data_IF_416013698925
#
_entry.id   IF_416013698925
#
_cell.length_a   1.000
_cell.length_b   1.000
_cell.length_c   1.000
_cell.angle_alpha   90.00
_cell.angle_beta   90.00
_cell.angle_gamma   90.00
#
_symmetry.space_group_name_H-M   'P 1'
#
loop_
_entity.id
_entity.type
_entity.pdbx_description
1 polymer ?
#
# COMPACT_ATOMS: atom_id res chain seq x y z
N UNK A 1 7.56 -13.00 -9.68
CA UNK A 1 8.33 -11.68 -9.57
C UNK A 1 7.84 -10.57 -10.61
N UNK A 2 8.24 -9.70 -10.19
CA UNK A 2 7.94 -8.49 -11.50
C UNK A 2 9.26 -7.56 -11.20
N UNK A 3 9.94 -7.39 -12.75
CA UNK A 3 10.74 -6.90 -12.58
C UNK A 3 10.56 -4.87 -12.82
N UNK A 4 11.67 -4.24 -12.11
CA UNK A 4 11.83 -2.97 -12.50
C UNK A 4 11.94 -2.46 -13.40
N UNK A 5 11.08 -1.51 -14.54
CA UNK A 5 10.94 -1.42 -16.04
C UNK A 5 11.52 0.45 -15.73
N UNK A 6 11.36 0.86 -17.36
CA UNK A 6 12.34 2.20 -17.21
C UNK A 6 11.32 3.10 -16.49
N UNK A 7 12.22 4.56 -15.93
CA UNK A 7 11.14 5.26 -14.77
C UNK A 7 11.30 4.64 -13.51
N UNK A 8 11.94 3.56 -13.63
CA UNK A 8 11.50 2.84 -12.06
C UNK A 8 10.04 2.83 -11.14
N UNK A 9 9.09 2.05 -12.90
CA UNK A 9 8.08 1.60 -12.62
C UNK A 9 8.36 0.09 -12.37
N UNK A 10 6.95 -0.92 -11.71
CA UNK A 10 6.91 -1.71 -11.43
C UNK A 10 5.29 -1.96 -11.77
N UNK A 11 5.32 -3.29 -12.56
CA UNK A 11 3.67 -3.91 -12.79
C UNK A 11 2.94 -4.30 -11.67
N UNK A 12 2.10 -3.81 -10.76
CA UNK A 12 1.36 -4.22 -10.26
C UNK A 12 0.64 -5.35 -10.30
N UNK A 13 1.15 -6.77 -9.75
CA UNK A 13 0.10 -8.17 -10.82
C UNK A 13 -1.21 -7.74 -10.56
N UNK A 14 -2.23 -9.04 -11.02
CA UNK A 14 -3.21 -8.95 -11.17
C UNK A 14 -3.75 -9.04 -10.07
N UNK A 15 -3.39 -9.95 -9.21
CA UNK A 15 -3.70 -10.81 -8.01
C UNK A 15 -3.57 -9.76 -6.56
N UNK A 16 -2.53 -8.69 -6.65
CA UNK A 16 -2.30 -8.02 -6.00
C UNK A 16 -3.24 -6.26 -6.19
N UNK A 17 -3.85 -6.27 -7.40
CA UNK A 17 -4.89 -5.31 -7.76
C UNK A 17 -5.87 -6.07 -7.21
N UNK A 18 -6.25 -7.16 -7.15
CA UNK A 18 -7.22 -7.38 -6.75
C UNK A 18 -7.71 -7.40 -5.09
N UNK A 19 -6.89 -7.73 -4.51
CA UNK A 19 -6.55 -7.65 -3.10
C UNK A 19 -6.50 -6.23 -2.33
N UNK A 20 -6.07 -5.29 -3.32
CA UNK A 20 -5.51 -4.22 -2.85
C UNK A 20 -6.92 -3.20 -3.30
N UNK A 21 -7.98 -4.02 -4.35
CA UNK A 21 -8.73 -3.26 -4.94
C UNK A 21 -8.87 -1.87 -5.74
N UNK A 22 -7.43 -2.01 -6.75
CA UNK A 22 -6.82 -0.86 -7.09
C UNK A 22 -7.11 -1.05 -8.68
N UNK A 23 -7.40 0.37 -9.59
CA UNK A 23 -7.85 0.71 -9.98
C UNK A 23 -6.74 1.59 -11.14
N UNK A 24 -6.75 1.48 -12.35
CA UNK A 24 -6.11 2.60 -13.01
C UNK A 24 -6.63 3.95 -12.80
N UNK A 25 -5.88 5.02 -12.59
CA UNK A 25 -6.11 6.28 -11.90
C UNK A 25 -6.26 6.66 -10.25
N UNK A 26 -6.15 5.43 -9.75
CA UNK A 26 -6.19 5.26 -8.24
C UNK A 26 -4.41 5.60 -7.66
N UNK A 27 -4.60 6.31 -6.38
CA UNK A 27 -3.46 6.73 -6.21
C UNK A 27 -3.17 5.90 -4.90
N UNK A 28 -1.96 5.57 -4.70
CA UNK A 28 -1.33 4.94 -3.63
C UNK A 28 0.18 5.52 -3.30
N UNK A 29 0.36 5.26 -1.94
CA UNK A 29 1.55 5.52 -0.89
C UNK A 29 2.62 4.51 -0.54
N UNK A 30 3.89 5.15 -0.90
CA UNK A 30 5.10 3.95 0.26
C UNK A 30 5.34 4.70 1.32
N UNK A 31 5.11 4.17 2.10
CA UNK A 31 4.95 4.25 3.70
C UNK A 31 6.29 3.23 4.46
N UNK A 32 7.06 3.96 5.36
CA UNK A 32 8.44 2.94 6.05
C UNK A 32 7.78 2.90 7.22
N UNK A 33 7.62 1.82 7.62
CA UNK A 33 7.20 1.15 8.95
C UNK A 33 8.63 1.22 9.79
N UNK A 34 8.04 0.66 11.45
CA UNK A 34 8.89 1.11 12.43
C UNK A 34 10.36 0.29 12.21
N UNK A 35 9.72 -0.86 11.52
CA UNK A 35 10.64 -2.02 11.05
C UNK A 35 11.75 -1.52 10.43
N UNK A 36 11.79 -0.15 9.80
CA UNK A 36 12.65 -0.22 8.04
C UNK A 36 12.42 -0.68 6.95
N UNK A 37 10.92 -1.28 6.77
CA UNK A 37 10.52 -2.54 6.02
C UNK A 37 9.27 -1.12 5.42
N UNK A 38 9.71 -1.12 3.75
CA UNK A 38 8.47 0.07 2.82
C UNK A 38 7.09 -0.67 2.36
N UNK A 39 6.16 -0.06 2.81
CA UNK A 39 4.51 -0.63 2.69
C UNK A 39 4.03 -0.19 1.18
N UNK A 40 3.08 -0.57 0.40
CA UNK A 40 2.93 0.19 -0.67
C UNK A 40 1.58 -0.12 0.08
N UNK A 41 0.53 1.37 -0.10
CA UNK A 41 -0.62 1.45 0.81
C UNK A 41 -2.02 2.47 -0.05
N UNK A 42 -2.90 1.54 -0.24
CA UNK A 42 -4.23 2.92 -0.80
C UNK A 42 -4.21 3.64 0.02
N UNK A 43 -4.93 5.14 -0.57
CA UNK A 43 -5.20 5.87 1.04
C UNK A 43 -6.48 5.68 1.62
N UNK A 44 -6.95 5.16 1.42
CA UNK A 44 -8.40 4.57 2.32
C UNK A 44 -7.35 3.20 2.85
N UNK A 45 -6.73 2.81 3.20
CA UNK A 45 -6.28 2.23 4.18
C UNK A 45 -4.77 2.45 4.78
N UNK A 46 -4.19 3.75 4.46
CA UNK A 46 -3.41 4.31 5.24
C UNK A 46 -4.09 5.37 6.35
N UNK A 47 -5.53 5.63 5.77
CA UNK A 47 -6.42 6.71 6.61
C UNK A 47 -7.14 5.93 7.32
N UNK A 48 -7.79 4.90 7.00
CA UNK A 48 -8.39 3.54 8.10
C UNK A 48 -7.13 3.29 9.31
N UNK A 49 -5.72 2.93 9.14
CA UNK A 49 -5.08 2.29 9.88
C UNK A 49 -4.46 3.73 11.20
N UNK A 50 -4.62 4.94 10.71
CA UNK A 50 -4.23 6.54 11.71
C UNK A 50 -5.26 6.08 12.07
N UNK A 51 -6.34 5.98 11.79
CA UNK A 51 -7.83 5.92 13.05
C UNK A 51 -7.61 5.12 13.59
N UNK A 52 -7.60 3.66 13.29
CA UNK A 52 -7.22 2.63 14.23
C UNK A 52 -6.35 2.88 15.37
N UNK A 53 -5.11 3.76 14.99
CA UNK A 53 -4.25 3.97 15.52
C UNK A 53 -4.63 4.80 16.78
N UNK A 54 -5.10 6.20 16.32
CA UNK A 54 -5.58 7.03 16.85
C UNK A 54 -6.97 6.31 17.92
N UNK A 55 -7.89 5.56 17.99
CA UNK A 55 -8.68 4.76 18.80
C UNK A 55 -8.14 4.04 19.67
N UNK A 56 -6.66 3.36 19.37
CA UNK A 56 -6.20 2.59 20.08
C UNK A 56 -6.84 0.82 20.11
N UNK A 57 -7.06 0.89 18.74
CA UNK A 57 -7.40 -0.72 18.62
C UNK A 57 -5.88 -0.85 17.52
N UNK A 58 -5.35 -1.28 18.53
CA UNK A 58 -4.59 -2.13 17.51
C UNK A 58 -5.10 -3.64 16.98
N UNK A 59 -5.46 -3.77 15.79
CA UNK A 59 -5.61 -5.37 15.43
C UNK A 59 -5.22 -6.22 15.33
N UNK A 60 -4.81 -7.40 15.90
CA UNK A 60 -3.38 -8.40 16.43
C UNK A 60 -2.81 -9.08 15.22
#
# INVERSE_FOLDING_TARGET
MVSVTKKFQVTIPREVREDLNIKSGDRIVFVKNQEGNWELMTITALTKRMLESANGEMDP
#
